data_IF_614316342861
#
_entry.id   IF_614316342861
#
_cell.length_a   1.000
_cell.length_b   1.000
_cell.length_c   1.000
_cell.angle_alpha   90.00
_cell.angle_beta   90.00
_cell.angle_gamma   90.00
#
_symmetry.space_group_name_H-M   'P 1'
#
loop_
_entity.id
_entity.type
_entity.pdbx_description
1 polymer ?
#
# COMPACT_ATOMS: atom_id res chain seq x y z
N UNK A 1 9.63 -2.03 12.71
CA UNK A 1 9.08 -2.89 13.32
C UNK A 1 10.49 -2.69 15.08
N UNK A 2 9.51 -3.17 15.74
CA UNK A 2 10.77 -2.98 16.80
C UNK A 2 11.70 -4.26 16.64
N UNK A 3 12.94 -3.70 17.57
CA UNK A 3 14.16 -4.09 17.59
C UNK A 3 14.56 -3.66 18.83
N UNK A 4 16.11 -4.65 18.91
CA UNK A 4 17.26 -4.51 20.02
C UNK A 4 18.33 -3.77 19.37
N UNK A 5 18.21 -3.68 18.39
CA UNK A 5 19.84 -3.50 17.59
C UNK A 5 19.65 -4.32 16.35
N UNK A 6 20.41 -3.97 15.53
CA UNK A 6 20.18 -4.84 14.08
C UNK A 6 19.88 -6.06 14.13
N UNK A 7 19.13 -6.37 13.09
CA UNK A 7 19.11 -7.60 12.82
C UNK A 7 18.30 -8.84 13.81
N UNK A 8 17.81 -8.16 14.74
CA UNK A 8 16.94 -8.31 16.11
C UNK A 8 15.07 -8.70 16.17
N UNK A 9 14.73 -8.50 14.70
CA UNK A 9 13.34 -8.17 14.19
C UNK A 9 12.68 -9.45 14.59
N UNK A 10 11.81 -9.27 15.47
CA UNK A 10 11.07 -10.22 16.03
C UNK A 10 9.70 -9.98 15.44
N UNK A 11 8.49 -10.61 16.16
CA UNK A 11 7.15 -10.40 15.88
C UNK A 11 6.56 -8.63 16.13
N UNK A 12 6.91 -8.35 16.81
CA UNK A 12 6.75 -6.49 18.13
C UNK A 12 6.74 -5.76 16.85
N UNK A 13 5.91 -5.16 16.85
CA UNK A 13 6.07 -3.57 15.85
C UNK A 13 4.77 -2.51 16.68
N UNK A 14 4.89 -1.01 16.06
CA UNK A 14 4.57 -0.11 16.63
C UNK A 14 3.95 0.75 15.56
N UNK A 15 3.08 1.80 15.90
CA UNK A 15 2.23 2.56 14.29
C UNK A 15 3.36 4.16 14.78
N UNK A 16 3.11 4.75 14.46
CA UNK A 16 3.83 6.20 14.35
C UNK A 16 2.61 6.83 14.46
N UNK A 17 2.02 7.25 15.47
CA UNK A 17 1.55 8.61 15.77
C UNK A 17 1.53 10.26 15.31
N UNK A 18 2.82 10.46 15.46
CA UNK A 18 3.77 11.49 15.22
C UNK A 18 5.06 11.16 13.97
N UNK A 19 5.16 12.11 13.66
CA UNK A 19 6.67 11.81 12.57
C UNK A 19 7.89 11.28 13.86
N UNK A 20 8.51 10.51 13.37
CA UNK A 20 9.53 9.78 14.12
C UNK A 20 10.95 9.18 13.52
N UNK A 21 11.33 10.78 13.29
CA UNK A 21 13.20 10.98 12.18
C UNK A 21 13.91 9.84 12.62
N UNK A 22 14.08 10.19 14.63
CA UNK A 22 14.88 9.44 15.23
C UNK A 22 15.19 7.80 14.69
N UNK A 23 13.93 7.21 14.19
CA UNK A 23 13.95 5.81 14.05
C UNK A 23 14.68 5.42 12.61
N UNK A 24 14.57 6.71 11.69
CA UNK A 24 14.95 6.32 10.48
C UNK A 24 16.35 5.22 10.26
N UNK A 25 16.08 4.51 9.38
CA UNK A 25 17.80 3.60 9.47
C UNK A 25 17.62 2.72 10.27
N UNK A 26 17.32 2.71 11.44
CA UNK A 26 17.37 1.89 12.83
C UNK A 26 15.81 0.66 12.78
N UNK A 27 14.90 1.29 12.49
CA UNK A 27 13.73 0.47 12.43
C UNK A 27 13.11 0.34 10.73
N UNK A 28 12.94 -1.14 10.30
CA UNK A 28 11.94 -1.50 9.35
C UNK A 28 10.46 -0.90 9.05
N UNK A 29 10.21 -0.14 8.19
CA UNK A 29 8.89 0.67 7.78
C UNK A 29 8.47 -0.68 6.63
N UNK A 30 7.18 -1.35 7.15
CA UNK A 30 6.72 -2.26 6.58
C UNK A 30 5.16 -2.17 5.96
N UNK A 31 4.51 -1.07 6.56
CA UNK A 31 3.08 -0.56 6.02
C UNK A 31 2.63 1.13 6.80
N UNK A 32 1.60 0.91 6.53
CA UNK A 32 0.85 2.46 7.31
C UNK A 32 -0.44 2.02 7.07
N UNK A 33 -1.20 2.53 7.79
CA UNK A 33 -2.78 2.31 8.45
C UNK A 33 -3.43 3.11 7.13
N UNK A 34 -4.38 2.25 6.73
CA UNK A 34 -5.20 2.73 5.64
C UNK A 34 -6.65 2.93 5.74
N UNK A 35 -7.18 3.01 6.93
CA UNK A 35 -8.44 2.61 7.55
C UNK A 35 -8.37 2.81 9.17
N UNK A 36 -9.56 3.55 9.69
CA UNK A 36 -9.49 3.01 11.15
C UNK A 36 -8.73 3.60 11.82
N UNK A 37 -8.16 4.97 12.07
CA UNK A 37 -6.98 5.80 12.23
C UNK A 37 -7.53 6.08 13.73
N UNK A 38 -8.78 6.85 13.91
CA UNK A 38 -9.41 7.47 14.84
C UNK A 38 -9.25 5.98 16.00
N UNK A 39 -9.19 5.25 15.48
CA UNK A 39 -9.25 3.57 16.89
C UNK A 39 -7.56 4.02 17.36
N UNK A 40 -6.00 3.93 16.64
CA UNK A 40 -5.46 4.41 16.64
C UNK A 40 -4.88 5.62 17.86
N UNK A 41 -6.13 6.53 17.68
CA UNK A 41 -5.84 7.94 18.43
C UNK A 41 -6.37 7.30 19.60
N UNK A 42 -7.51 6.80 19.91
CA UNK A 42 -8.09 6.44 21.11
C UNK A 42 -7.31 5.26 21.96
N UNK A 43 -6.40 4.32 21.08
CA UNK A 43 -5.17 4.12 21.88
C UNK A 43 -4.38 4.55 22.23
N UNK A 44 -3.71 5.40 21.71
CA UNK A 44 -2.64 6.55 22.00
C UNK A 44 -3.20 7.45 23.12
N UNK A 45 -4.19 7.32 23.61
CA UNK A 45 -4.56 8.40 24.65
C UNK A 45 -4.58 8.08 25.76
N UNK A 46 -4.77 6.25 25.64
CA UNK A 46 -4.75 5.50 27.09
C UNK A 46 -3.23 5.33 26.81
N UNK A 47 -2.81 5.59 26.07
CA UNK A 47 -0.77 5.18 26.35
C UNK A 47 -0.15 6.07 27.63
N UNK A 48 1.20 5.55 27.60
CA UNK A 48 2.00 6.28 28.41
C UNK A 48 3.41 6.58 28.04
N UNK A 49 4.47 6.94 28.54
CA UNK A 49 5.87 7.44 28.01
C UNK A 49 6.66 6.05 28.57
N UNK A 50 6.08 5.22 29.68
CA UNK A 50 6.98 4.34 29.84
C UNK A 50 6.23 2.80 29.26
N UNK A 51 5.15 2.80 27.63
CA UNK A 51 4.43 1.89 27.74
C UNK A 51 3.69 1.36 27.95
N UNK A 52 2.92 1.20 29.30
CA UNK A 52 1.73 0.69 30.12
C UNK A 52 0.78 1.77 29.66
N UNK A 53 -0.14 1.21 29.18
CA UNK A 53 -1.28 1.29 29.66
C UNK A 53 -2.20 1.75 30.56
N UNK A 54 -3.24 2.55 30.46
CA UNK A 54 -4.21 2.91 31.93
C UNK A 54 -4.99 1.75 31.77
N UNK A 55 -5.32 1.19 30.67
CA UNK A 55 -6.45 -0.38 30.45
C UNK A 55 -5.89 -1.10 29.78
N UNK A 56 -6.84 -2.24 29.58
CA UNK A 56 -6.04 -2.88 28.50
C UNK A 56 -6.24 -2.65 26.92
N UNK A 57 -5.56 -2.82 26.55
CA UNK A 57 -5.56 -2.72 25.01
C UNK A 57 -5.28 -3.79 23.84
N UNK A 58 -6.10 -5.02 23.61
CA UNK A 58 -5.31 -5.95 22.97
C UNK A 58 -6.31 -6.13 21.50
N UNK A 59 -5.67 -6.92 21.04
CA UNK A 59 -5.90 -7.35 19.52
C UNK A 59 -7.09 -8.23 19.39
N UNK A 60 -8.26 -7.98 19.09
CA UNK A 60 -9.27 -9.21 19.82
C UNK A 60 -9.39 -10.15 18.45
N UNK A 61 -9.19 -9.79 16.86
CA UNK A 61 -9.36 -10.48 16.28
C UNK A 61 -8.48 -9.65 14.98
N UNK A 62 -7.83 -10.61 14.41
CA UNK A 62 -7.25 -10.10 13.16
C UNK A 62 -7.30 -11.28 11.82
N UNK A 63 -6.60 -10.25 10.88
CA UNK A 63 -6.61 -11.51 9.85
C UNK A 63 -6.12 -10.76 8.06
N UNK A 64 -6.11 -11.39 7.56
CA UNK A 64 -5.82 -11.00 5.93
C UNK A 64 -7.17 -10.54 4.82
N UNK A 65 -6.79 -9.19 4.79
CA UNK A 65 -8.28 -9.01 3.98
C UNK A 65 -7.34 -9.33 2.40
N UNK A 66 -7.88 -10.20 1.50
CA UNK A 66 -7.54 -10.37 0.30
C UNK A 66 -8.33 -8.92 -0.18
N UNK A 67 -7.85 -8.56 -1.03
CA UNK A 67 -8.29 -7.66 -2.53
C UNK A 67 -8.74 -8.52 -3.45
N UNK A 68 -10.25 -8.76 -3.52
CA UNK A 68 -10.46 -9.68 -5.28
C UNK A 68 -9.78 -8.77 -6.28
N UNK A 69 -8.63 -9.47 -6.30
CA UNK A 69 -8.51 -9.24 -8.07
C UNK A 69 -9.41 -9.64 -8.70
N UNK A 70 -9.83 -8.32 -9.27
CA UNK A 70 -10.58 -8.55 -10.25
C UNK A 70 -9.70 -9.58 -11.50
N UNK A 71 -9.89 -10.07 -12.29
CA UNK A 71 -8.92 -11.32 -13.00
C UNK A 71 -9.26 -10.33 -14.27
N UNK A 72 -8.33 -9.28 -14.54
CA UNK A 72 -8.56 -8.45 -15.68
C UNK A 72 -8.01 -9.61 -17.11
N UNK A 73 -8.80 -10.19 -17.51
CA UNK A 73 -8.03 -11.53 -18.34
C UNK A 73 -6.89 -10.32 -19.28
N UNK A 74 -5.92 -10.75 -19.25
CA UNK A 74 -4.80 -10.11 -20.18
C UNK A 74 -4.87 -10.01 -21.50
N UNK A 75 -5.79 -10.76 -22.42
CA UNK A 75 -6.61 -10.69 -23.66
C UNK A 75 -7.70 -10.03 -23.30
N UNK A 76 -8.69 -9.29 -22.49
CA UNK A 76 -9.21 -8.09 -22.83
C UNK A 76 -8.57 -7.51 -22.78
N UNK A 77 -9.06 -6.61 -23.76
CA UNK A 77 -8.79 -5.35 -24.72
C UNK A 77 -8.59 -4.10 -23.60
N UNK A 78 -7.71 -3.48 -23.29
CA UNK A 78 -8.19 -2.51 -22.34
C UNK A 78 -9.19 -1.43 -22.81
N UNK A 79 -9.89 -0.89 -21.79
CA UNK A 79 -11.27 0.04 -22.07
C UNK A 79 -10.41 1.07 -23.10
N UNK A 80 -10.25 1.11 -24.31
CA UNK A 80 -9.66 2.08 -25.16
C UNK A 80 -10.33 3.42 -24.37
N UNK A 81 -9.56 4.56 -24.43
CA UNK A 81 -9.81 5.80 -23.98
C UNK A 81 -10.51 6.61 -24.74
N UNK A 82 -11.69 6.80 -24.67
CA UNK A 82 -12.20 7.39 -25.72
C UNK A 82 -11.98 8.84 -25.97
N UNK A 83 -11.01 8.80 -26.47
CA UNK A 83 -10.80 9.87 -26.88
C UNK A 83 -11.66 10.96 -28.06
N UNK A 84 -12.71 11.54 -27.67
CA UNK A 84 -13.12 12.32 -29.16
C UNK A 84 -12.31 13.52 -29.13
N UNK A 85 -11.25 12.94 -30.30
CA UNK A 85 -10.72 14.14 -30.61
C UNK A 85 -11.86 14.73 -32.31
N UNK A 86 -11.83 15.86 -32.49
CA UNK A 86 -12.38 16.14 -34.32
C UNK A 86 -11.78 15.99 -34.86
N UNK A 87 -11.74 15.34 -36.20
CA UNK A 87 -11.34 15.55 -37.56
C UNK A 87 -9.69 16.51 -37.70
N UNK A 88 -8.59 16.14 -37.98
CA UNK A 88 -8.37 16.17 -39.75
C UNK A 88 -7.50 15.29 -40.16
N UNK A 89 -7.28 15.18 -41.18
CA UNK A 89 -6.22 14.83 -42.09
C UNK A 89 -6.19 13.55 -42.64
N UNK A 90 -6.74 12.76 -43.70
CA UNK A 90 -6.27 12.18 -44.77
C UNK A 90 -4.96 11.77 -45.49
N UNK A 91 -4.39 10.79 -45.46
CA UNK A 91 -3.77 10.54 -47.07
C UNK A 91 -3.29 8.99 -46.93
N UNK A 92 -3.82 8.74 -48.14
CA UNK A 92 -3.34 6.65 -48.35
C UNK A 92 -2.12 6.38 -48.68
N UNK A 93 -1.90 5.58 -49.66
CA UNK A 93 -1.26 4.44 -49.92
C UNK A 93 -0.11 4.21 -49.06
N UNK A 94 0.03 2.22 -48.93
CA UNK A 94 0.37 1.67 -49.41
C UNK A 94 1.94 0.87 -49.67
N UNK A 95 2.12 0.19 -49.16
CA UNK A 95 2.45 -1.33 -49.72
C UNK A 95 2.93 -2.02 -48.87
N UNK A 96 2.28 -3.83 -48.52
CA UNK A 96 2.64 -5.22 -49.24
C UNK A 96 4.30 -5.03 -49.39
N UNK A 97 4.67 -6.32 -49.00
CA UNK A 97 4.47 -7.91 -48.67
C UNK A 97 5.87 -8.15 -47.80
N UNK A 98 6.02 -9.73 -47.42
CA UNK A 98 7.09 -10.27 -47.02
C UNK A 98 8.04 -10.04 -46.32
N UNK A 99 8.54 -10.73 -45.57
CA UNK A 99 9.05 -12.27 -45.58
C UNK A 99 9.55 -13.03 -44.37
N UNK A 100 9.85 -13.92 -44.26
CA UNK A 100 10.55 -14.90 -42.84
C UNK A 100 12.18 -14.45 -42.81
N UNK A 101 12.55 -14.64 -41.95
CA UNK A 101 13.67 -16.03 -41.37
C UNK A 101 13.71 -15.85 -39.13
#
# INVERSE_FOLDING_TARGET
MANSGPNTNGSQFFICTAKTQCLDGKHVVFGKVVDGYSVVQEMEKVGSQNGRTSEPVVIEDYGQVLRSYHFVNPLSPSPEPHYTHPQLYQTQHAFHQDTES
#
